data_IF_060966609735
#
_entry.id   IF_060966609735
#
_cell.length_a   1.000
_cell.length_b   1.000
_cell.length_c   1.000
_cell.angle_alpha   90.00
_cell.angle_beta   90.00
_cell.angle_gamma   90.00
#
_symmetry.space_group_name_H-M   'P 1'
#
loop_
_entity.id
_entity.type
_entity.pdbx_description
1 polymer ?
#
# COMPACT_ATOMS: atom_id res chain seq x y z
N UNK A 1 23.78 8.70 10.39
CA UNK A 1 23.96 9.94 10.13
C UNK A 1 23.13 10.30 10.79
N UNK A 2 23.38 11.69 11.50
CA UNK A 2 22.14 12.62 12.48
C UNK A 2 21.11 13.33 11.24
N UNK A 3 20.28 13.46 11.73
CA UNK A 3 19.66 14.23 10.97
C UNK A 3 19.91 15.51 10.47
N UNK A 4 20.16 16.24 9.74
CA UNK A 4 20.74 17.74 9.39
C UNK A 4 19.93 18.81 10.58
N UNK A 5 18.67 18.42 10.58
CA UNK A 5 17.72 19.42 11.43
C UNK A 5 16.70 18.77 12.44
N UNK A 6 16.91 19.37 13.32
CA UNK A 6 15.48 19.01 14.55
C UNK A 6 14.57 20.52 14.92
N UNK A 7 13.28 20.32 14.11
CA UNK A 7 11.90 21.23 14.43
C UNK A 7 11.74 21.11 15.83
N UNK A 8 11.71 22.08 16.62
CA UNK A 8 11.06 21.59 17.94
C UNK A 8 9.56 22.64 17.94
N UNK A 9 8.75 21.85 18.37
CA UNK A 9 7.48 22.06 18.01
C UNK A 9 6.49 20.92 19.67
N UNK A 10 5.88 22.46 19.95
CA UNK A 10 4.77 21.90 21.43
C UNK A 10 3.79 21.86 21.13
N UNK A 11 2.75 20.63 21.14
CA UNK A 11 1.54 20.20 21.51
C UNK A 11 0.83 20.41 22.51
N UNK A 12 0.05 19.96 22.66
CA UNK A 12 -1.11 20.99 23.38
C UNK A 12 -0.81 19.48 24.89
N UNK A 13 -0.87 20.46 26.29
CA UNK A 13 -1.31 19.26 27.02
C UNK A 13 -2.71 18.87 26.77
N UNK A 14 -3.24 17.69 27.16
CA UNK A 14 -4.38 17.54 26.86
C UNK A 14 -5.57 17.58 28.45
N UNK A 15 -6.47 18.45 28.31
CA UNK A 15 -7.49 17.91 29.54
C UNK A 15 -8.37 17.49 29.32
N UNK A 16 -9.45 17.85 28.42
CA UNK A 16 -10.88 17.15 28.58
C UNK A 16 -11.10 17.80 26.86
N UNK A 17 -10.01 18.18 26.00
CA UNK A 17 -10.50 18.21 24.42
C UNK A 17 -11.48 19.20 23.82
N UNK A 18 -12.08 19.86 24.59
CA UNK A 18 -13.06 21.52 25.05
C UNK A 18 -11.94 22.54 24.79
N UNK A 19 -10.69 22.97 24.95
CA UNK A 19 -10.28 24.37 24.92
C UNK A 19 -9.16 24.28 24.25
N UNK A 20 -9.67 23.53 22.78
CA UNK A 20 -8.92 24.23 22.04
C UNK A 20 -7.76 23.20 21.18
N UNK A 21 -7.53 21.93 22.50
CA UNK A 21 -6.28 21.21 22.01
C UNK A 21 -6.16 20.21 20.57
N UNK A 22 -7.89 20.39 20.50
CA UNK A 22 -7.36 19.76 18.83
C UNK A 22 -6.70 20.62 17.87
N UNK A 23 -7.05 21.77 17.64
CA UNK A 23 -6.47 23.17 17.37
C UNK A 23 -5.21 23.75 17.36
N UNK A 24 -4.54 23.22 18.86
CA UNK A 24 -3.32 23.62 19.21
C UNK A 24 -2.40 22.15 18.27
N UNK A 25 -3.04 21.44 18.71
CA UNK A 25 -2.08 19.63 18.10
C UNK A 25 -2.07 19.93 16.35
N UNK A 26 -3.05 20.61 15.78
CA UNK A 26 -3.46 20.56 14.82
C UNK A 26 -2.15 21.35 13.98
N UNK A 27 -2.27 22.62 14.75
CA UNK A 27 -1.18 23.96 14.48
C UNK A 27 0.07 23.58 14.45
N UNK A 28 0.42 23.02 15.64
CA UNK A 28 1.91 22.02 15.78
C UNK A 28 2.46 21.45 14.81
N UNK A 29 1.71 20.43 13.97
CA UNK A 29 2.07 19.77 12.58
C UNK A 29 1.98 20.86 11.66
N UNK A 30 1.13 21.86 11.13
CA UNK A 30 0.56 22.24 10.08
C UNK A 30 2.13 23.67 10.17
N UNK A 31 3.07 24.19 11.56
CA UNK A 31 3.87 25.03 11.55
C UNK A 31 5.12 24.08 11.27
N UNK A 32 5.18 23.08 11.55
CA UNK A 32 7.00 22.03 11.48
C UNK A 32 6.47 21.33 10.31
N UNK A 33 5.46 21.43 9.51
CA UNK A 33 6.01 21.36 8.02
C UNK A 33 5.86 22.77 7.02
N UNK A 34 5.57 23.43 7.29
CA UNK A 34 5.53 24.85 7.07
C UNK A 34 7.45 24.96 7.24
N UNK A 35 7.78 25.22 7.68
CA UNK A 35 9.19 25.13 8.83
C UNK A 35 10.02 24.04 7.48
N UNK A 36 9.37 23.12 7.53
CA UNK A 36 10.48 21.98 6.83
C UNK A 36 10.34 22.56 5.45
N UNK A 37 9.25 23.36 4.92
CA UNK A 37 9.71 23.35 3.24
C UNK A 37 10.38 24.59 3.38
N UNK A 38 10.27 25.80 3.80
CA UNK A 38 11.13 26.82 4.18
C UNK A 38 12.50 26.22 4.36
N UNK A 39 12.76 25.71 4.83
CA UNK A 39 14.01 24.85 5.25
C UNK A 39 14.70 23.93 3.70
N UNK A 40 13.75 23.84 2.67
CA UNK A 40 13.86 23.19 1.86
C UNK A 40 14.46 21.61 1.79
N UNK A 41 13.89 20.91 2.85
CA UNK A 41 14.16 19.28 2.89
C UNK A 41 13.51 18.51 2.48
N UNK A 42 13.35 17.36 1.86
CA UNK A 42 13.13 16.11 1.21
C UNK A 42 11.91 15.35 1.66
N UNK A 43 12.33 15.56 3.20
CA UNK A 43 11.95 14.34 4.36
C UNK A 43 11.71 14.90 5.55
N UNK A 44 10.39 14.64 6.68
CA UNK A 44 10.34 14.94 7.93
C UNK A 44 9.56 13.71 8.70
N UNK A 45 10.32 13.68 9.84
CA UNK A 45 9.71 12.62 10.50
C UNK A 45 9.11 13.36 11.70
N UNK A 46 7.63 12.41 12.21
CA UNK A 46 6.73 13.24 13.29
C UNK A 46 7.06 12.22 14.27
N UNK A 47 7.26 12.07 15.77
CA UNK A 47 6.66 11.34 16.58
C UNK A 47 4.53 11.90 16.36
N UNK A 48 4.24 10.74 17.74
CA UNK A 48 2.60 11.26 17.78
C UNK A 48 2.92 12.30 18.68
N UNK A 49 2.88 13.58 18.28
CA UNK A 49 2.70 14.95 18.88
C UNK A 49 1.41 14.91 20.25
N UNK A 50 1.84 15.08 21.45
CA UNK A 50 1.25 15.05 22.83
C UNK A 50 0.74 13.56 23.11
N UNK A 51 1.19 12.62 22.61
CA UNK A 51 0.55 11.68 23.19
C UNK A 51 1.42 10.31 23.86
N UNK A 52 2.45 11.54 24.60
CA UNK A 52 3.36 10.77 25.75
C UNK A 52 2.87 11.69 27.03
N UNK A 53 3.41 11.94 27.73
CA UNK A 53 3.87 12.63 28.82
C UNK A 53 2.51 14.10 28.86
N UNK A 54 1.96 13.95 27.88
CA UNK A 54 1.04 15.36 27.70
C UNK A 54 -0.36 14.83 27.61
N UNK A 55 -0.12 13.52 27.47
CA UNK A 55 -1.70 12.56 27.22
C UNK A 55 -3.00 13.14 26.72
N UNK A 56 -2.53 13.52 25.46
CA UNK A 56 -3.17 13.06 24.25
C UNK A 56 -3.65 11.89 24.17
N UNK A 57 -5.08 11.48 24.21
CA UNK A 57 -5.76 10.13 23.50
C UNK A 57 -4.93 9.73 22.18
N UNK A 58 -4.19 8.76 22.50
CA UNK A 58 -3.65 7.92 21.06
C UNK A 58 -4.38 8.12 19.94
N UNK A 59 -5.77 7.73 19.64
CA UNK A 59 -6.55 8.01 19.03
C UNK A 59 -6.66 8.99 17.96
N UNK A 60 -7.28 10.14 19.01
CA UNK A 60 -7.52 11.31 18.38
C UNK A 60 -5.93 12.16 18.43
N UNK A 61 -5.54 12.09 18.66
CA UNK A 61 -3.89 12.73 18.03
C UNK A 61 -3.65 12.36 16.91
N UNK A 62 -3.92 10.82 16.81
CA UNK A 62 -3.49 9.96 15.54
C UNK A 62 -4.90 10.68 14.26
N UNK A 63 -5.89 10.98 14.76
CA UNK A 63 -7.15 11.01 13.67
C UNK A 63 -6.59 12.37 13.31
N UNK A 64 -5.83 13.76 14.14
CA UNK A 64 -5.74 14.82 14.10
C UNK A 64 -4.56 15.02 13.27
N UNK A 65 -3.39 14.23 13.65
CA UNK A 65 -2.10 13.95 12.77
C UNK A 65 -2.41 14.00 11.18
N UNK A 66 -3.08 12.53 11.11
CA UNK A 66 -3.22 12.24 9.80
C UNK A 66 -4.03 13.15 8.99
N UNK A 67 -5.13 13.70 9.51
CA UNK A 67 -5.56 14.55 8.84
C UNK A 67 -4.68 15.96 8.54
N UNK A 68 -3.96 16.15 9.26
CA UNK A 68 -2.87 17.84 9.06
C UNK A 68 -1.75 17.10 7.62
N UNK A 69 -1.56 15.73 7.93
CA UNK A 69 -0.67 15.02 7.15
C UNK A 69 -1.23 14.73 5.62
N UNK A 70 -2.99 14.86 5.33
CA UNK A 70 -3.57 14.39 4.68
C UNK A 70 -3.40 15.79 3.80
N UNK A 71 -4.03 16.47 4.66
CA UNK A 71 -4.48 18.14 4.11
C UNK A 71 -3.17 18.69 3.69
N UNK A 72 -1.47 18.23 4.04
CA UNK A 72 -0.76 19.14 3.47
C UNK A 72 0.08 18.45 2.18
N UNK A 73 -0.33 17.07 2.27
CA UNK A 73 0.07 16.11 1.14
C UNK A 73 -0.30 16.50 -0.08
N UNK A 74 -1.61 17.22 -0.45
CA UNK A 74 -2.60 17.21 -1.26
C UNK A 74 -2.22 19.29 -1.87
N UNK A 75 -1.42 19.33 -1.21
CA UNK A 75 -0.84 20.93 -1.74
C UNK A 75 0.88 20.39 -2.49
N UNK A 76 0.47 20.40 -4.14
CA UNK A 76 1.44 19.85 -4.14
C UNK A 76 3.23 19.83 -4.31
N UNK A 77 3.52 19.39 -3.33
CA UNK A 77 5.11 19.66 -2.56
C UNK A 77 5.93 18.04 -2.50
N UNK A 78 7.19 18.05 -3.06
CA UNK A 78 8.04 17.23 -2.67
C UNK A 78 8.43 16.97 -1.45
N UNK A 79 7.76 16.77 -0.52
CA UNK A 79 8.38 16.11 0.91
C UNK A 79 7.46 14.76 1.32
N UNK A 80 8.64 14.00 1.51
CA UNK A 80 8.20 12.48 2.21
C UNK A 80 7.89 12.73 3.88
N UNK A 81 6.74 12.15 4.02
CA UNK A 81 6.15 12.73 5.69
C UNK A 81 6.44 11.23 6.68
N UNK A 82 6.86 10.66 7.00
CA UNK A 82 6.97 10.13 7.75
C UNK A 82 6.19 10.26 9.33
N UNK A 83 5.37 9.17 9.84
CA UNK A 83 4.77 9.34 11.03
C UNK A 83 5.37 8.02 12.11
N UNK A 84 6.14 8.52 12.80
CA UNK A 84 6.80 7.34 13.47
C UNK A 84 6.12 7.07 15.06
N UNK A 85 5.61 5.95 15.23
CA UNK A 85 4.61 5.06 16.52
C UNK A 85 5.27 4.02 16.49
N UNK A 86 5.74 3.82 18.51
CA UNK A 86 6.11 3.63 19.09
C UNK A 86 5.77 1.86 19.49
N UNK A 87 4.40 1.68 19.36
CA UNK A 87 3.65 0.72 20.22
C UNK A 87 2.97 0.41 18.69
N UNK A 88 2.85 -1.31 18.54
CA UNK A 88 1.57 -1.89 17.53
C UNK A 88 0.34 -1.50 17.77
N UNK A 89 -0.21 -1.51 18.87
CA UNK A 89 -1.52 -1.77 19.41
C UNK A 89 -2.89 -0.83 19.58
N UNK A 90 -2.43 0.65 19.35
CA UNK A 90 -3.20 1.99 19.94
C UNK A 90 -3.95 2.40 18.62
N UNK A 91 -4.63 1.55 17.73
CA UNK A 91 -5.31 2.46 16.82
C UNK A 91 -6.84 1.66 16.58
N UNK A 92 -7.28 2.75 16.60
CA UNK A 92 -9.02 2.51 16.63
C UNK A 92 -9.69 2.88 15.03
N UNK A 93 -9.23 3.39 14.24
CA UNK A 93 -9.27 3.09 12.77
C UNK A 93 -9.20 2.01 12.17
N UNK A 94 -7.91 1.76 12.30
CA UNK A 94 -7.21 -0.12 12.01
C UNK A 94 -7.69 -0.84 12.54
N UNK A 95 -8.67 -1.22 13.94
CA UNK A 95 -9.54 -1.52 14.91
C UNK A 95 -11.22 -2.13 13.61
N UNK A 96 -11.35 -1.14 13.25
CA UNK A 96 -12.58 -1.38 12.88
C UNK A 96 -12.83 -1.47 11.13
N UNK A 97 -11.54 -1.22 10.42
CA UNK A 97 -11.22 -1.57 9.35
C UNK A 97 -11.02 -2.95 9.02
N UNK A 98 -9.54 -3.47 10.03
CA UNK A 98 -9.00 -4.79 10.20
C UNK A 98 -10.35 -5.55 10.15
N UNK A 99 -11.26 -5.33 11.47
CA UNK A 99 -12.80 -5.94 11.39
C UNK A 99 -13.01 -6.21 10.02
N UNK A 100 -13.59 -5.52 9.60
CA UNK A 100 -14.22 -5.55 8.07
C UNK A 100 -13.30 -6.57 7.16
N UNK A 101 -12.04 -6.19 7.28
CA UNK A 101 -11.03 -6.91 6.52
C UNK A 101 -11.02 -8.13 7.03
N UNK A 102 -10.91 -8.98 8.18
CA UNK A 102 -11.23 -10.08 8.50
C UNK A 102 -12.43 -10.71 8.14
N UNK A 103 -13.10 -10.05 8.59
CA UNK A 103 -14.97 -10.68 8.10
C UNK A 103 -14.69 -11.00 6.75
N UNK A 104 -14.03 -10.36 5.71
CA UNK A 104 -13.89 -10.97 4.63
C UNK A 104 -12.99 -11.73 3.68
N UNK A 105 -12.15 -11.69 4.90
CA UNK A 105 -11.06 -12.69 4.50
C UNK A 105 -11.70 -14.60 5.20
N UNK A 106 -12.06 -14.27 5.98
CA UNK A 106 -13.01 -15.11 7.05
C UNK A 106 -14.17 -16.21 5.78
N UNK A 107 -14.73 -14.87 5.41
CA UNK A 107 -15.69 -15.72 4.37
C UNK A 107 -15.11 -16.09 2.83
N UNK A 108 -14.42 -15.41 2.39
CA UNK A 108 -13.17 -16.40 1.66
C UNK A 108 -12.80 -17.48 1.63
N UNK A 109 -12.97 -18.42 3.21
CA UNK A 109 -12.37 -19.38 3.53
C UNK A 109 -10.85 -19.97 3.36
N UNK A 110 -10.48 -18.23 3.58
CA UNK A 110 -8.72 -18.41 3.67
C UNK A 110 -8.14 -17.50 4.93
N UNK A 111 -8.77 -18.03 6.34
CA UNK A 111 -8.35 -17.55 7.45
C UNK A 111 -9.00 -18.42 8.85
N UNK A 112 -8.70 -18.62 9.54
CA UNK A 112 -9.12 -19.45 10.80
C UNK A 112 -7.93 -19.42 12.00
N UNK A 113 -8.46 -17.65 12.62
CA UNK A 113 -7.67 -17.46 13.71
C UNK A 113 -7.49 -18.56 15.08
N UNK A 114 -7.07 -19.28 14.90
CA UNK A 114 -6.53 -20.11 16.06
C UNK A 114 -6.33 -21.49 15.66
N UNK A 115 -4.90 -21.34 14.85
CA UNK A 115 -4.44 -23.20 15.37
C UNK A 115 -2.72 -22.80 14.95
N UNK A 116 -1.92 -21.90 15.80
CA UNK A 116 -0.82 -22.22 16.43
C UNK A 116 -0.78 -21.27 17.78
N UNK A 117 -1.61 -22.56 18.67
CA UNK A 117 -1.12 -22.78 20.15
C UNK A 117 -1.26 -24.45 20.01
N UNK A 118 -0.15 -25.14 19.54
CA UNK A 118 -0.13 -26.10 20.17
C UNK A 118 0.45 -27.20 18.95
N UNK A 119 2.12 -27.00 18.90
CA UNK A 119 3.00 -27.95 18.49
C UNK A 119 3.92 -28.27 19.19
N UNK A 120 3.99 -28.04 20.40
CA UNK A 120 4.58 -29.35 21.28
C UNK A 120 4.42 -30.99 20.87
N UNK A 121 5.55 -31.52 20.56
CA UNK A 121 5.71 -32.59 20.58
C UNK A 121 5.18 -33.79 19.73
N UNK A 122 5.12 -33.99 18.38
CA UNK A 122 4.86 -35.70 17.92
C UNK A 122 6.29 -35.51 16.54
N UNK A 123 6.98 -36.30 17.33
CA UNK A 123 8.50 -36.97 16.67
C UNK A 123 8.41 -37.86 15.56
N UNK A 124 8.80 -37.62 14.33
CA UNK A 124 9.10 -38.59 13.25
C UNK A 124 8.65 -39.56 12.22
N UNK A 125 9.22 -40.09 11.36
CA UNK A 125 10.67 -40.27 10.90
C UNK A 125 10.27 -39.94 8.91
N UNK A 126 11.26 -39.85 8.37
CA UNK A 126 11.53 -39.42 6.96
C UNK A 126 11.84 -40.93 6.41
N UNK A 127 10.98 -41.61 5.45
CA UNK A 127 11.47 -42.39 4.98
C UNK A 127 11.10 -42.43 3.37
N UNK A 128 12.09 -42.83 2.27
CA UNK A 128 12.09 -42.68 1.18
C UNK A 128 11.74 -43.76 0.23
N UNK A 129 10.50 -44.02 -0.67
CA UNK A 129 10.88 -45.28 -1.35
C UNK A 129 10.29 -44.74 -2.90
N UNK A 130 11.14 -45.07 -4.17
CA UNK A 130 10.41 -44.84 -5.29
C UNK A 130 9.43 -46.38 -5.92
N UNK A 131 8.51 -46.19 -6.97
CA UNK A 131 7.93 -46.70 -7.30
C UNK A 131 7.55 -45.67 -8.70
N UNK A 132 7.77 -46.63 -9.78
CA UNK A 132 7.84 -45.85 -11.30
C UNK A 132 6.48 -45.55 -11.99
N UNK A 133 6.00 -45.12 -13.13
CA UNK A 133 4.81 -44.52 -13.62
C UNK A 133 4.17 -45.68 -13.66
N UNK A 134 3.10 -45.79 -14.95
CA UNK A 134 3.13 -45.90 -16.28
C UNK A 134 2.20 -44.09 -17.11
N UNK A 135 3.21 -43.85 -18.21
CA UNK A 135 2.79 -43.18 -18.95
C UNK A 135 1.15 -43.20 -19.91
N UNK A 136 1.13 -41.81 -19.96
CA UNK A 136 -0.31 -41.42 -20.86
C UNK A 136 0.07 -40.40 -21.73
N UNK A 137 0.13 -41.25 -23.29
CA UNK A 137 0.05 -40.41 -24.49
C UNK A 137 -1.00 -39.47 -24.76
N UNK A 138 -0.45 -38.55 -25.01
CA UNK A 138 -1.31 -37.54 -25.73
C UNK A 138 -0.42 -37.22 -27.31
N UNK A 139 -1.40 -37.63 -28.07
CA UNK A 139 -0.63 -37.38 -29.54
C UNK A 139 -1.05 -35.98 -29.64
N UNK A 140 -0.36 -35.30 -30.71
CA UNK A 140 0.23 -33.71 -30.77
C UNK A 140 -0.99 -33.07 -31.65
N UNK A 141 -1.59 -31.66 -31.38
CA UNK A 141 -1.39 -30.57 -32.43
C UNK A 141 -0.53 -29.84 -32.17
N UNK A 142 0.46 -29.43 -32.46
CA UNK A 142 1.47 -28.10 -32.47
C UNK A 142 1.00 -27.46 -33.66
N UNK A 143 0.12 -26.71 -33.33
CA UNK A 143 0.26 -25.74 -34.85
C UNK A 143 1.28 -24.45 -34.49
N UNK A 144 2.52 -24.80 -35.40
CA UNK A 144 2.78 -23.56 -35.67
C UNK A 144 2.59 -22.45 -35.35
N UNK A 145 2.06 -21.61 -34.66
CA UNK A 145 1.88 -19.93 -34.20
C UNK A 145 3.60 -19.70 -34.51
N UNK A 146 3.90 -19.14 -35.90
CA UNK A 146 4.74 -18.76 -36.18
C UNK A 146 4.89 -17.19 -35.60
N UNK A 147 6.05 -17.40 -35.02
CA UNK A 147 6.72 -16.28 -33.53
C UNK A 147 6.36 -14.96 -34.34
N UNK A 148 6.34 -14.49 -35.60
CA UNK A 148 6.51 -13.20 -35.96
C UNK A 148 5.03 -13.13 -36.07
N UNK A 149 3.87 -14.29 -36.42
CA UNK A 149 2.18 -13.57 -36.39
C UNK A 149 1.99 -13.42 -35.13
N UNK A 150 2.24 -14.11 -33.80
CA UNK A 150 1.93 -13.64 -32.02
C UNK A 150 2.87 -12.25 -32.14
N UNK A 151 3.92 -12.08 -32.41
CA UNK A 151 4.59 -10.57 -32.62
C UNK A 151 4.25 -9.62 -33.02
N UNK A 152 3.16 -10.06 -34.51
CA UNK A 152 2.50 -8.72 -34.99
C UNK A 152 0.91 -9.02 -34.71
N UNK A 153 0.42 -9.92 -33.76
CA UNK A 153 -1.11 -9.60 -33.19
C UNK A 153 -0.77 -9.23 -31.67
N UNK A 154 0.31 -9.07 -31.33
CA UNK A 154 0.85 -8.39 -29.31
C UNK A 154 0.07 -7.24 -29.06
N UNK A 155 -0.53 -7.95 -27.75
CA UNK A 155 -1.82 -7.08 -26.76
C UNK A 155 -0.72 -5.91 -26.76
N UNK A 156 -1.75 -4.66 -26.09
CA UNK A 156 -0.83 -3.34 -25.59
C UNK A 156 0.01 -3.59 -24.59
N UNK A 157 1.20 -3.11 -24.34
CA UNK A 157 1.74 -3.28 -22.96
C UNK A 157 1.55 -2.69 -21.82
N UNK A 158 2.02 -2.93 -20.69
CA UNK A 158 1.40 -2.32 -19.29
C UNK A 158 1.65 -0.98 -19.72
N UNK A 159 2.58 -0.09 -19.84
CA UNK A 159 2.53 1.63 -19.98
C UNK A 159 1.45 1.85 -21.12
N UNK A 160 1.35 1.21 -22.47
CA UNK A 160 0.34 1.49 -23.10
C UNK A 160 -1.25 1.47 -22.43
N UNK A 161 -1.44 0.78 -22.10
CA UNK A 161 -2.47 0.00 -20.95
C UNK A 161 -2.46 1.12 -19.78
N UNK A 162 -1.81 1.29 -19.30
CA UNK A 162 -1.77 2.27 -18.02
C UNK A 162 -1.49 3.81 -18.43
N UNK A 163 -1.22 4.48 -19.34
CA UNK A 163 -1.40 5.69 -19.92
C UNK A 163 -3.11 5.80 -20.50
N UNK A 164 -3.17 4.64 -21.12
CA UNK A 164 -4.65 4.77 -21.88
C UNK A 164 -5.69 4.78 -20.42
N UNK A 165 -5.91 4.00 -19.14
CA UNK A 165 -6.29 4.10 -18.20
C UNK A 165 -6.23 5.68 -17.66
N UNK A 166 -4.98 6.15 -17.50
CA UNK A 166 -5.11 7.30 -17.21
C UNK A 166 -5.51 8.56 -18.09
N UNK A 167 -5.68 8.72 -19.27
CA UNK A 167 -5.83 9.35 -20.06
C UNK A 167 -7.57 9.49 -19.71
N UNK A 168 -8.16 8.67 -19.75
CA UNK A 168 -9.77 8.21 -19.75
C UNK A 168 -10.37 8.80 -18.49
N UNK A 169 -9.44 8.42 -17.22
CA UNK A 169 -9.81 9.70 -16.29
C UNK A 169 -9.70 10.43 -16.21
N UNK A 170 -8.88 11.47 -16.92
CA UNK A 170 -8.65 12.61 -17.22
C UNK A 170 -7.24 13.19 -16.11
N UNK A 171 -6.55 12.51 -15.51
CA UNK A 171 -5.78 12.19 -14.37
C UNK A 171 -4.56 13.00 -14.93
N UNK A 172 -3.89 13.93 -14.01
CA UNK A 172 -2.52 14.30 -14.75
C UNK A 172 -1.38 13.46 -14.06
N UNK A 173 -0.63 12.41 -14.83
CA UNK A 173 0.76 12.09 -14.53
C UNK A 173 0.98 12.27 -12.85
N UNK A 174 1.00 13.29 -12.28
CA UNK A 174 1.28 14.28 -11.70
C UNK A 174 0.43 13.73 -10.03
N UNK A 175 -0.61 13.92 -10.35
CA UNK A 175 -1.29 13.42 -9.63
C UNK A 175 -1.55 11.92 -9.54
N UNK A 176 -1.41 11.06 -10.35
CA UNK A 176 -0.66 9.21 -10.24
C UNK A 176 0.19 9.20 -9.59
N UNK A 177 1.14 9.63 -10.26
CA UNK A 177 2.19 8.67 -9.28
C UNK A 177 2.63 9.59 -7.27
N UNK A 178 2.18 10.64 -7.06
CA UNK A 178 1.40 11.01 -5.70
C UNK A 178 0.59 10.16 -4.80
N UNK A 179 -0.50 9.65 -5.45
CA UNK A 179 -1.51 8.80 -5.44
C UNK A 179 -1.05 7.43 -5.07
N UNK A 180 0.04 6.91 -6.36
CA UNK A 180 0.87 5.72 -5.68
C UNK A 180 1.98 5.77 -5.03
N UNK A 181 1.80 6.82 -4.40
CA UNK A 181 2.79 7.18 -3.16
C UNK A 181 4.11 6.53 -4.10
N UNK A 182 4.74 6.99 -5.14
CA UNK A 182 6.14 7.02 -6.19
C UNK A 182 7.05 8.19 -6.51
N UNK A 183 7.86 8.10 -6.59
CA UNK A 183 8.92 9.16 -6.83
C UNK A 183 8.86 9.30 -8.49
N UNK A 184 8.79 10.61 -8.77
CA UNK A 184 8.33 10.86 -10.32
C UNK A 184 9.74 10.72 -10.88
N UNK A 185 10.84 9.84 -10.40
CA UNK A 185 12.07 9.61 -11.53
C UNK A 185 11.38 8.07 -11.63
N UNK A 186 10.82 7.59 -11.22
CA UNK A 186 10.48 5.66 -11.23
C UNK A 186 9.05 5.71 -12.52
N UNK A 187 7.83 6.75 -12.27
CA UNK A 187 7.08 7.03 -13.13
C UNK A 187 7.48 7.56 -14.45
N UNK A 188 8.55 8.70 -14.69
CA UNK A 188 9.36 9.02 -15.72
C UNK A 188 9.67 7.83 -16.62
N UNK A 189 10.87 6.85 -15.81
CA UNK A 189 10.71 5.39 -16.49
C UNK A 189 9.95 4.91 -17.26
N UNK A 190 8.75 4.51 -16.46
CA UNK A 190 7.58 3.79 -16.91
C UNK A 190 7.30 4.50 -17.67
N UNK A 191 7.29 6.09 -18.09
CA UNK A 191 6.53 6.86 -19.13
C UNK A 191 7.51 6.64 -20.32
N UNK A 192 8.81 6.95 -20.54
CA UNK A 192 9.52 6.47 -21.32
C UNK A 192 9.57 5.15 -22.13
N UNK A 193 9.66 3.63 -21.25
CA UNK A 193 10.08 3.11 -21.65
C UNK A 193 8.89 1.57 -22.18
N UNK A 194 8.16 1.80 -23.39
CA UNK A 194 7.46 1.02 -23.59
C UNK A 194 7.10 -0.74 -22.81
N UNK A 195 8.58 -1.23 -22.96
CA UNK A 195 8.54 -2.64 -22.28
C UNK A 195 9.12 -2.59 -20.93
N UNK A 196 8.60 -1.66 -20.07
CA UNK A 196 9.10 -1.29 -18.73
C UNK A 196 8.79 -2.13 -18.26
N UNK A 197 8.61 -3.17 -17.15
CA UNK A 197 8.51 -4.33 -16.41
C UNK A 197 8.05 -3.72 -14.88
N UNK A 198 7.56 -3.35 -14.51
CA UNK A 198 7.26 -2.66 -13.03
C UNK A 198 7.40 -3.99 -12.04
N UNK A 199 7.21 -3.94 -10.94
CA UNK A 199 7.40 -4.38 -10.02
C UNK A 199 5.95 -4.95 -9.55
N UNK A 200 5.55 -6.04 -8.99
CA UNK A 200 4.06 -6.34 -8.52
C UNK A 200 3.72 -4.86 -7.97
N UNK A 201 4.57 -4.43 -7.23
CA UNK A 201 3.42 -3.32 -5.86
C UNK A 201 3.34 -2.77 -6.48
N UNK A 202 4.74 -2.13 -7.56
CA UNK A 202 4.39 -0.63 -8.37
C UNK A 202 3.11 -0.75 -9.35
N UNK A 203 2.41 -2.11 -9.80
CA UNK A 203 1.59 -2.25 -10.90
C UNK A 203 0.12 -2.23 -9.92
N UNK A 204 -0.10 -2.74 -8.29
CA UNK A 204 -0.67 -2.54 -7.55
C UNK A 204 -0.79 -1.00 -6.83
N UNK A 205 0.14 -0.46 -6.67
CA UNK A 205 0.21 1.10 -6.83
C UNK A 205 -0.70 1.78 -7.11
N UNK A 206 -0.39 1.95 -8.35
CA UNK A 206 -0.97 2.15 -9.69
C UNK A 206 -2.59 1.90 -10.01
N UNK A 207 -2.72 0.85 -9.70
CA UNK A 207 -4.32 0.12 -10.06
C UNK A 207 -5.37 0.89 -8.58
N UNK A 208 -4.59 1.59 -7.41
CA UNK A 208 -4.84 1.81 -6.28
C UNK A 208 -5.15 3.11 -6.57
N UNK A 209 -4.30 3.77 -7.28
CA UNK A 209 -4.19 4.77 -7.55
C UNK A 209 -5.16 5.60 -8.48
N UNK A 210 -5.24 4.79 -9.41
CA UNK A 210 -6.44 5.41 -10.80
C UNK A 210 -7.81 4.49 -10.40
N UNK A 211 -8.06 4.22 -8.95
CA UNK A 211 -9.28 3.36 -8.20
C UNK A 211 -10.01 2.44 -9.17
N UNK A 212 -9.20 1.43 -9.72
CA UNK A 212 -9.42 0.55 -10.73
C UNK A 212 -10.71 -0.58 -10.35
N UNK A 213 -11.45 -0.69 -11.11
CA UNK A 213 -12.16 -2.03 -10.69
C UNK A 213 -11.61 -3.22 -10.52
N UNK A 214 -11.52 -4.46 -9.70
CA UNK A 214 -11.38 -5.66 -9.98
C UNK A 214 -10.98 -6.10 -11.07
N UNK A 215 -11.72 -5.75 -12.16
CA UNK A 215 -11.61 -6.49 -13.46
C UNK A 215 -10.70 -5.40 -14.33
N UNK A 216 -10.48 -4.07 -14.15
CA UNK A 216 -8.88 -3.37 -14.30
C UNK A 216 -7.90 -3.75 -14.10
N UNK A 217 -7.83 -4.23 -12.85
CA UNK A 217 -6.60 -4.31 -12.10
C UNK A 217 -6.09 -5.43 -12.25
N UNK A 218 -7.09 -6.52 -12.41
CA UNK A 218 -6.43 -7.75 -13.04
C UNK A 218 -5.75 -7.69 -14.07
N UNK A 219 -6.86 -7.27 -15.60
CA UNK A 219 -5.80 -6.74 -16.76
C UNK A 219 -4.71 -5.64 -16.98
N UNK A 220 -4.85 -5.05 -15.88
CA UNK A 220 -3.13 -3.90 -15.68
C UNK A 220 -2.78 -4.66 -15.14
N UNK A 221 -2.48 -5.78 -14.11
CA UNK A 221 -1.78 -6.30 -13.92
C UNK A 221 -0.96 -8.28 -14.79
N UNK A 222 -2.20 -8.14 -15.25
CA UNK A 222 -1.52 -8.93 -16.49
C UNK A 222 -0.88 -9.01 -17.78
N UNK A 223 -1.15 -7.87 -18.05
CA UNK A 223 -0.09 -6.64 -18.75
C UNK A 223 1.46 -6.41 -18.49
N UNK A 224 1.18 -6.42 -16.92
CA UNK A 224 2.87 -6.23 -16.20
C UNK A 224 3.17 -7.90 -16.09
N UNK A 225 2.62 -9.15 -16.01
CA UNK A 225 3.17 -10.46 -16.00
C UNK A 225 2.64 -11.11 -14.60
N UNK A 226 1.78 -10.22 -14.06
CA UNK A 226 1.30 -10.45 -12.83
C UNK A 226 -0.31 -10.93 -12.98
N UNK A 227 -0.40 -12.08 -11.58
CA UNK A 227 -1.61 -12.37 -11.01
C UNK A 227 -2.25 -12.05 -9.68
N UNK A 228 -3.50 -11.44 -9.15
CA UNK A 228 -3.50 -11.35 -8.03
C UNK A 228 -3.85 -13.04 -7.17
N UNK A 229 -2.95 -13.42 -6.23
CA UNK A 229 -3.11 -14.48 -5.71
C UNK A 229 -3.78 -14.63 -4.67
N UNK A 230 -4.77 -15.46 -4.10
CA UNK A 230 -5.40 -15.90 -2.86
C UNK A 230 -4.92 -16.23 -1.79
N UNK A 231 -2.96 -16.54 -2.06
CA UNK A 231 -1.95 -17.23 -0.54
C UNK A 231 -1.61 -15.62 -0.22
N UNK A 232 -1.92 -14.68 -1.28
CA UNK A 232 -0.74 -13.66 -1.03
C UNK A 232 -2.01 -12.73 -0.03
N UNK A 233 -1.57 -12.54 1.03
CA UNK A 233 -2.47 -11.61 2.46
C UNK A 233 -2.14 -9.93 1.65
N UNK A 234 -1.16 -9.57 0.83
CA UNK A 234 -1.07 -8.02 0.55
C UNK A 234 -2.06 -8.36 -0.55
N UNK A 235 -1.96 -9.59 -1.88
CA UNK A 235 -3.37 -9.43 -2.63
C UNK A 235 -4.43 -9.02 -2.34
N UNK A 236 -4.74 -10.02 -1.33
CA UNK A 236 -6.47 -10.41 -0.50
C UNK A 236 -6.71 -9.23 0.13
N UNK A 237 -5.69 -8.01 0.74
CA UNK A 237 -6.30 -6.88 1.31
C UNK A 237 -6.87 -6.20 0.16
N UNK A 238 -5.94 -6.19 -1.01
CA UNK A 238 -6.04 -5.26 -1.90
C UNK A 238 -7.32 -5.48 -3.13
N UNK A 239 -7.43 -6.78 -3.07
CA UNK A 239 -8.85 -7.09 -3.61
C UNK A 239 -10.05 -6.51 -2.72
N UNK A 240 -9.61 -6.65 -1.17
CA UNK A 240 -10.85 -6.28 -0.42
C UNK A 240 -11.28 -4.89 -1.07
N UNK A 241 -10.18 -3.77 -0.75
CA UNK A 241 -10.10 -2.45 -1.23
C UNK A 241 -10.91 -1.86 -2.18
N UNK A 242 -10.69 -3.07 -3.46
CA UNK A 242 -10.95 -2.79 -5.01
C UNK A 242 -12.37 -3.06 -4.77
N UNK A 243 -13.09 -4.09 -4.10
CA UNK A 243 -14.63 -4.51 -4.46
C UNK A 243 -15.44 -3.55 -3.69
N UNK A 244 -14.55 -3.25 -2.68
CA UNK A 244 -15.45 -2.01 -1.83
C UNK A 244 -15.42 -0.53 -2.83
N UNK A 245 -14.95 0.18 -3.82
CA UNK A 245 -14.89 1.07 -4.89
C UNK A 245 -14.24 2.38 -4.89
N UNK A 246 -13.75 2.37 -3.03
CA UNK A 246 -12.67 3.43 -3.01
C UNK A 246 -11.93 2.82 -2.29
N UNK A 247 -10.53 2.63 -3.04
CA UNK A 247 -8.99 2.01 -2.67
C UNK A 247 -8.46 3.18 -2.49
N UNK A 248 -7.99 3.32 -1.22
CA UNK A 248 -6.74 4.77 -0.62
C UNK A 248 -6.07 3.78 0.28
N UNK A 249 -4.54 4.15 -0.93
CA UNK A 249 -3.29 3.42 -0.46
C UNK A 249 -3.08 3.63 0.88
N UNK A 250 -3.33 4.54 2.12
CA UNK A 250 -3.24 4.70 2.92
C UNK A 250 -4.03 4.17 3.85
N UNK A 251 -5.12 3.73 3.53
CA UNK A 251 -6.09 3.06 4.61
C UNK A 251 -5.61 1.16 4.35
N UNK A 252 -5.03 0.76 2.69
CA UNK A 252 -4.11 -0.11 2.55
C UNK A 252 -3.42 -0.36 3.37
N UNK A 253 -2.24 0.86 3.39
CA UNK A 253 -0.88 0.54 4.22
C UNK A 253 -1.38 -0.01 5.36
N UNK A 254 -2.47 1.20 6.50
CA UNK A 254 -2.52 0.69 7.74
C UNK A 254 -3.08 -0.67 7.77
N UNK A 255 -3.80 -1.39 6.83
CA UNK A 255 -4.58 -2.40 7.38
C UNK A 255 -3.28 -3.91 6.98
N UNK A 256 -2.51 -3.67 5.74
CA UNK A 256 -0.96 -4.24 5.84
C UNK A 256 -0.74 -4.02 6.48
N UNK A 257 -0.07 -3.31 8.19
CA UNK A 257 0.89 -2.98 8.90
C UNK A 257 0.33 -3.53 9.68
N UNK A 258 -1.30 -3.47 10.15
CA UNK A 258 -1.84 -4.55 11.04
C UNK A 258 -1.91 -5.91 11.03
N UNK A 259 -1.92 -6.28 10.18
CA UNK A 259 -1.16 -7.56 10.11
C UNK A 259 0.00 -8.16 9.79
N UNK A 260 1.17 -7.34 10.22
CA UNK A 260 2.62 -7.43 10.08
C UNK A 260 2.94 -7.88 8.55
N UNK A 261 2.54 -7.17 7.63
CA UNK A 261 2.63 -7.37 6.09
C UNK A 261 3.49 -5.98 6.04
N UNK A 262 3.88 -6.06 4.76
CA UNK A 262 4.67 -5.01 3.53
C UNK A 262 3.99 -3.68 3.29
N UNK A 263 4.35 -2.86 3.64
CA UNK A 263 3.31 -1.75 2.91
C UNK A 263 4.23 -1.04 1.71
N UNK A 264 2.99 -0.37 0.83
CA UNK A 264 3.20 0.06 -0.11
C UNK A 264 4.41 1.71 -0.07
N UNK A 265 5.36 1.82 -0.66
CA UNK A 265 6.13 2.77 -0.83
C UNK A 265 7.39 2.94 0.51
N UNK A 266 7.21 1.74 1.11
CA UNK A 266 8.52 1.39 1.59
C UNK A 266 9.67 1.35 1.16
N UNK A 267 10.48 2.67 1.07
CA UNK A 267 11.74 2.45 0.32
C UNK A 267 12.89 2.75 1.41
#
# INVERSE_FOLDING_TARGET
MLPPYVIHTLGPRYVDGTRGEEKILWEAYAKALALAKDLGVSSIAFPLISSGAFGYPKKEALSIALAVLKHHGQKEEDLWIYLVLQEEESFPLSLALKKKVTAYLAQKGLWEEDLIRTRSSSSMPMSMEMAMEPQRKEQGIVKERSLEKLLQEAEETFQEHLFRLIDQRGLEDVTVYKKANMDRKLFSKIRKDKQYQPSKKTALSLAIALSLSLDEAEDLLRKAGYALSRSSRLDLIVCYFLEEGNPDLFDINEVLFSFGEDTFGSF
#
